data_IF_303020003154
#
_entry.id   IF_303020003154
#
_cell.length_a   1.000
_cell.length_b   1.000
_cell.length_c   1.000
_cell.angle_alpha   90.00
_cell.angle_beta   90.00
_cell.angle_gamma   90.00
#
_symmetry.space_group_name_H-M   'P 1'
#
loop_
_entity.id
_entity.type
_entity.pdbx_description
1 polymer ?
#
# COMPACT_ATOMS: atom_id res chain seq x y z
N UNK A 1 10.81 -42.86 -14.02
CA UNK A 1 11.02 -41.23 -15.09
C UNK A 1 9.73 -40.64 -15.02
N UNK A 2 8.44 -40.88 -14.85
CA UNK A 2 7.68 -39.58 -14.65
C UNK A 2 7.42 -38.81 -13.14
N UNK A 3 8.09 -39.69 -11.94
CA UNK A 3 8.15 -38.77 -10.90
C UNK A 3 9.40 -37.54 -11.14
N UNK A 4 10.35 -37.75 -11.90
CA UNK A 4 11.67 -37.09 -11.78
C UNK A 4 11.01 -35.65 -12.83
N UNK A 5 9.98 -36.01 -13.97
CA UNK A 5 9.87 -34.66 -14.26
C UNK A 5 8.53 -34.44 -13.85
N UNK A 6 7.91 -34.43 -13.01
CA UNK A 6 7.38 -33.63 -12.12
C UNK A 6 7.87 -33.06 -11.16
N UNK A 7 8.79 -33.60 -10.42
CA UNK A 7 9.45 -32.74 -9.43
C UNK A 7 10.31 -31.87 -10.08
N UNK A 8 11.20 -32.01 -11.32
CA UNK A 8 11.53 -30.58 -11.84
C UNK A 8 10.77 -29.87 -12.49
N UNK A 9 9.39 -30.03 -12.54
CA UNK A 9 8.13 -29.03 -12.91
C UNK A 9 8.02 -28.13 -12.20
N UNK A 10 7.77 -28.40 -10.55
CA UNK A 10 7.09 -28.23 -9.52
C UNK A 10 8.58 -27.43 -9.27
N UNK A 11 9.89 -27.54 -8.77
CA UNK A 11 10.81 -26.90 -9.09
C UNK A 11 11.23 -26.09 -9.81
N UNK A 12 10.73 -25.54 -10.70
CA UNK A 12 10.54 -25.08 -11.86
C UNK A 12 9.90 -24.00 -12.25
N UNK A 13 8.56 -24.44 -11.21
CA UNK A 13 7.49 -23.25 -10.68
C UNK A 13 8.01 -22.31 -9.79
N UNK A 14 8.59 -22.93 -8.85
CA UNK A 14 8.88 -22.45 -7.48
C UNK A 14 9.74 -21.27 -7.84
N UNK A 15 10.92 -21.95 -8.27
CA UNK A 15 12.16 -20.93 -9.33
C UNK A 15 11.34 -19.48 -9.58
N UNK A 16 10.52 -20.04 -10.56
CA UNK A 16 10.10 -18.66 -11.64
C UNK A 16 9.09 -17.89 -10.15
N UNK A 17 8.20 -18.20 -9.59
CA UNK A 17 7.57 -17.52 -8.28
C UNK A 17 8.64 -16.59 -7.71
N UNK A 18 9.75 -17.50 -7.42
CA UNK A 18 10.79 -16.74 -6.44
C UNK A 18 11.47 -15.36 -7.17
N UNK A 19 11.99 -16.21 -8.51
CA UNK A 19 12.71 -15.15 -9.29
C UNK A 19 11.84 -13.64 -9.31
N UNK A 20 10.52 -14.12 -9.58
CA UNK A 20 9.50 -12.77 -9.52
C UNK A 20 9.14 -11.90 -8.78
N UNK A 21 9.12 -12.61 -7.50
CA UNK A 21 9.13 -11.96 -6.11
C UNK A 21 10.21 -11.30 -5.71
N UNK A 22 11.71 -11.62 -5.92
CA UNK A 22 13.54 -10.79 -5.94
C UNK A 22 13.11 -10.14 -6.80
N UNK A 23 12.92 -9.89 -8.25
CA UNK A 23 13.13 -9.11 -9.18
C UNK A 23 12.06 -7.92 -8.86
N UNK A 24 10.87 -7.94 -8.21
CA UNK A 24 10.18 -7.24 -7.48
C UNK A 24 10.79 -6.30 -6.40
N UNK A 25 11.57 -6.89 -5.76
CA UNK A 25 11.99 -6.48 -4.80
C UNK A 25 13.19 -5.90 -4.88
N UNK A 26 14.13 -6.65 -5.72
CA UNK A 26 15.38 -5.66 -6.63
C UNK A 26 14.93 -4.42 -7.28
N UNK A 27 13.55 -4.31 -7.79
CA UNK A 27 13.46 -3.21 -8.62
C UNK A 27 13.10 -1.95 -7.78
N UNK A 28 12.95 -1.98 -6.22
CA UNK A 28 12.42 -1.60 -5.13
C UNK A 28 13.75 -0.66 -4.68
N UNK A 29 14.85 -1.89 -4.66
CA UNK A 29 16.20 -1.54 -4.09
C UNK A 29 16.86 -0.79 -5.17
N UNK A 30 17.01 -1.28 -5.96
CA UNK A 30 18.14 -0.01 -7.10
C UNK A 30 17.41 1.26 -7.78
N UNK A 31 16.17 2.12 -6.71
CA UNK A 31 15.89 2.94 -7.12
C UNK A 31 16.17 3.94 -5.84
N UNK A 32 16.97 3.74 -4.98
CA UNK A 32 17.12 4.41 -3.72
C UNK A 32 18.02 5.28 -3.96
N UNK A 33 18.49 6.20 -4.73
CA UNK A 33 19.49 7.22 -5.16
C UNK A 33 18.33 8.09 -5.14
N UNK A 34 17.17 8.36 -5.26
CA UNK A 34 15.86 9.60 -6.18
C UNK A 34 14.61 9.42 -5.33
N UNK A 35 14.49 10.04 -4.52
CA UNK A 35 13.29 9.99 -3.20
C UNK A 35 12.43 10.17 -4.65
N UNK A 36 12.21 10.82 -5.36
CA UNK A 36 11.11 10.87 -6.26
C UNK A 36 10.92 9.44 -6.89
N UNK A 37 11.73 9.17 -7.56
CA UNK A 37 11.92 8.05 -8.64
C UNK A 37 11.95 6.42 -7.42
N UNK A 38 11.98 6.77 -6.16
CA UNK A 38 11.79 5.16 -5.51
C UNK A 38 10.35 5.11 -5.47
N UNK A 39 9.40 6.04 -5.14
CA UNK A 39 7.80 6.16 -4.54
C UNK A 39 7.14 5.64 -6.23
N UNK A 40 8.02 6.33 -7.14
CA UNK A 40 7.42 6.21 -8.45
C UNK A 40 7.50 4.45 -9.33
N UNK A 41 8.77 4.20 -9.04
CA UNK A 41 9.12 2.67 -9.57
C UNK A 41 9.01 1.83 -8.55
N UNK A 42 8.79 1.71 -6.75
CA UNK A 42 8.37 0.50 -6.67
C UNK A 42 6.91 -0.29 -6.93
N UNK A 43 6.76 -0.84 -6.14
CA UNK A 43 5.10 -1.67 -6.71
C UNK A 43 4.03 -1.06 -5.58
N UNK A 44 3.00 -1.61 -6.18
CA UNK A 44 1.92 -0.79 -5.38
C UNK A 44 1.60 -1.25 -4.36
N UNK A 45 1.90 -2.19 -3.52
CA UNK A 45 1.76 -2.63 -2.17
C UNK A 45 2.94 -1.87 -1.39
N UNK A 46 3.86 -1.61 -1.83
CA UNK A 46 4.94 -1.08 -1.15
C UNK A 46 4.70 0.39 -0.76
N UNK A 47 3.90 0.94 -1.98
CA UNK A 47 3.53 2.31 -2.13
C UNK A 47 2.51 2.51 -1.22
N UNK A 48 1.39 1.44 -1.22
CA UNK A 48 0.20 1.62 -0.38
C UNK A 48 0.89 1.67 1.08
N UNK A 49 1.61 0.44 1.22
CA UNK A 49 1.81 0.17 2.84
C UNK A 49 2.84 1.74 3.54
N UNK A 50 3.48 2.24 2.58
CA UNK A 50 4.52 3.11 2.95
C UNK A 50 3.57 4.37 3.09
N UNK A 51 2.80 4.56 2.37
CA UNK A 51 1.24 5.60 3.35
C UNK A 51 0.60 5.30 4.26
N UNK A 52 0.14 3.88 4.65
CA UNK A 52 -0.36 3.57 5.77
C UNK A 52 0.58 3.49 7.02
N UNK A 53 1.25 3.21 6.61
CA UNK A 53 2.65 3.42 7.87
C UNK A 53 2.36 5.34 8.34
N UNK A 54 2.67 5.69 7.17
CA UNK A 54 2.79 6.90 7.84
C UNK A 54 1.63 7.69 8.51
N UNK A 55 0.41 7.21 8.21
CA UNK A 55 -0.63 8.01 8.39
C UNK A 55 -1.34 7.18 9.50
N UNK A 56 -0.99 5.80 9.39
CA UNK A 56 -1.62 4.97 10.49
C UNK A 56 -0.95 3.65 11.07
N UNK A 57 0.97 4.32 11.45
CA UNK A 57 1.57 2.95 11.75
C UNK A 57 1.62 2.55 12.48
N UNK A 58 1.23 3.82 14.10
CA UNK A 58 0.90 3.40 15.45
C UNK A 58 -0.70 2.58 16.11
N UNK A 59 -1.26 2.81 14.51
CA UNK A 59 -2.72 2.46 14.63
C UNK A 59 -2.84 0.86 14.67
N UNK A 60 -4.20 0.12 15.45
CA UNK A 60 -4.83 -0.82 14.69
C UNK A 60 -4.42 -1.72 13.18
N UNK A 61 -4.59 -3.17 13.03
CA UNK A 61 -4.78 -3.58 11.77
C UNK A 61 -5.56 -3.17 11.38
N UNK A 62 -6.78 -3.18 12.21
CA UNK A 62 -8.40 -2.44 10.97
C UNK A 62 -8.13 -0.94 10.47
N UNK A 63 -7.46 -0.21 11.45
CA UNK A 63 -7.13 1.39 11.22
C UNK A 63 -6.04 1.71 10.17
N UNK A 64 -5.32 0.48 9.82
CA UNK A 64 -4.17 0.46 8.78
C UNK A 64 -5.29 -0.04 7.39
N UNK A 65 -5.65 -1.05 7.51
CA UNK A 65 -6.99 -1.06 6.27
C UNK A 65 -7.19 -0.34 6.04
N UNK A 66 -7.85 0.53 6.91
CA UNK A 66 -9.09 1.53 6.66
C UNK A 66 -8.16 2.30 5.89
N UNK A 67 -7.41 3.12 6.07
CA UNK A 67 -6.38 3.79 5.20
C UNK A 67 -6.34 3.66 3.74
N UNK A 68 -5.75 1.87 3.69
CA UNK A 68 -5.60 1.31 2.72
C UNK A 68 -6.87 1.77 2.09
N UNK A 69 -7.94 1.30 2.43
CA UNK A 69 -9.92 1.09 1.67
C UNK A 69 -10.06 2.38 1.17
N UNK A 70 -9.79 3.51 1.79
CA UNK A 70 -9.97 4.80 1.37
C UNK A 70 -8.87 5.31 0.05
N UNK A 71 -7.64 4.71 -0.46
CA UNK A 71 -7.18 5.33 -1.49
C UNK A 71 -7.63 4.07 -2.39
N UNK A 72 -7.82 3.29 -2.12
CA UNK A 72 -8.65 2.29 -3.29
C UNK A 72 -9.57 2.63 -3.70
N UNK A 73 -10.60 3.25 -2.79
CA UNK A 73 -11.81 3.68 -3.15
C UNK A 73 -11.70 4.47 -4.06
N UNK A 74 -10.75 5.60 -3.77
CA UNK A 74 -10.72 6.96 -4.22
C UNK A 74 -9.98 6.46 -5.88
N UNK A 75 -9.41 5.34 -6.00
CA UNK A 75 -8.68 5.02 -7.24
C UNK A 75 -9.42 4.53 -8.25
N UNK A 76 -10.68 3.55 -7.51
CA UNK A 76 -12.12 3.27 -7.70
C UNK A 76 -13.07 4.19 -7.96
N UNK A 77 -13.23 5.19 -8.06
CA UNK A 77 -14.44 6.12 -7.67
C UNK A 77 -14.58 7.20 -9.18
N UNK A 78 -13.15 6.94 -9.88
CA UNK A 78 -13.77 7.81 -11.11
C UNK A 78 -13.52 9.46 -11.05
N UNK A 79 -13.37 9.93 -9.18
CA UNK A 79 -13.92 11.39 -9.24
C UNK A 79 -12.02 11.65 -8.90
N UNK A 80 -11.05 10.59 -8.69
CA UNK A 80 -9.74 10.81 -8.42
C UNK A 80 -8.78 9.96 -9.65
N UNK A 81 -7.56 10.55 -9.57
CA UNK A 81 -6.91 10.21 -10.47
C UNK A 81 -6.96 8.61 -11.23
N UNK A 82 -6.52 8.13 -12.12
CA UNK A 82 -6.37 7.08 -12.10
C UNK A 82 -5.37 5.52 -11.79
N UNK A 83 -4.47 6.17 -11.27
CA UNK A 83 -2.97 5.35 -10.77
C UNK A 83 -3.35 5.52 -9.10
N UNK A 84 -2.65 4.58 -8.84
CA UNK A 84 -2.23 4.51 -7.33
C UNK A 84 -1.20 5.66 -6.78
N UNK A 85 -0.18 5.79 -7.61
CA UNK A 85 0.45 6.65 -7.27
C UNK A 85 0.28 8.30 -7.67
N UNK A 86 -0.65 8.58 -8.41
CA UNK A 86 -1.29 9.77 -8.52
C UNK A 86 -2.31 10.19 -7.53
N UNK A 87 -2.96 9.15 -7.41
CA UNK A 87 -4.00 9.07 -5.79
C UNK A 87 -2.92 9.70 -4.65
N UNK A 88 -2.28 8.99 -4.27
CA UNK A 88 -1.38 9.38 -2.78
C UNK A 88 -0.64 10.58 -2.95
N UNK A 89 -0.08 10.88 -4.48
CA UNK A 89 0.60 12.18 -4.79
C UNK A 89 -0.25 13.45 -4.94
N UNK A 90 -1.27 13.24 -5.23
CA UNK A 90 -2.42 14.08 -5.84
C UNK A 90 -2.40 15.47 -4.60
N UNK A 91 -1.65 16.11 -5.20
CA UNK A 91 -2.05 17.64 -4.01
C UNK A 91 -2.43 18.16 -3.25
N UNK A 92 -2.09 17.92 -2.16
CA UNK A 92 -2.44 18.48 -1.03
C UNK A 92 -3.47 17.56 -0.12
N UNK A 93 -3.85 16.05 -1.06
CA UNK A 93 -4.18 15.08 -0.46
C UNK A 93 -4.08 14.88 1.04
N UNK A 94 -2.28 14.14 0.68
CA UNK A 94 -1.76 13.31 1.76
C UNK A 94 -0.38 14.26 2.15
N UNK A 95 -0.58 14.60 3.09
CA UNK A 95 0.82 15.44 3.83
C UNK A 95 2.33 14.43 3.94
N UNK A 96 2.36 13.35 4.43
CA UNK A 96 3.49 12.58 4.13
C UNK A 96 3.86 12.03 2.86
N UNK A 97 3.28 11.92 1.77
CA UNK A 97 3.55 12.28 0.41
C UNK A 97 4.29 13.55 -0.42
N UNK A 98 3.75 14.60 -0.03
CA UNK A 98 4.15 15.77 -0.69
C UNK A 98 5.38 16.16 0.48
N UNK A 99 5.83 15.45 1.71
CA UNK A 99 6.82 16.21 2.40
C UNK A 99 8.06 15.47 2.06
N UNK A 100 7.60 14.17 1.35
CA UNK A 100 9.26 12.85 1.56
C UNK A 100 8.72 11.54 2.48
N UNK A 101 8.45 11.79 3.05
CA UNK A 101 7.93 10.44 4.22
C UNK A 101 7.72 9.30 3.61
N UNK A 102 6.43 9.30 2.43
CA UNK A 102 6.37 8.38 1.84
C UNK A 102 7.40 7.77 1.21
N UNK A 103 8.04 8.28 0.33
CA UNK A 103 9.91 7.99 0.30
C UNK A 103 10.64 7.59 1.20
N UNK A 104 10.91 8.11 2.27
CA UNK A 104 11.55 7.83 3.03
C UNK A 104 11.14 6.74 3.76
N UNK A 105 10.20 5.87 4.16
CA UNK A 105 9.83 4.88 5.13
C UNK A 105 9.80 3.85 3.65
N UNK A 106 9.93 4.30 2.25
CA UNK A 106 10.27 2.65 1.37
C UNK A 106 11.63 2.59 1.49
N UNK A 107 12.71 3.91 1.80
CA UNK A 107 13.90 3.19 1.85
C UNK A 107 14.24 2.77 2.71
N UNK A 108 13.58 2.97 3.98
CA UNK A 108 14.07 2.38 5.19
C UNK A 108 13.11 0.88 5.37
N UNK A 109 12.39 0.78 4.74
CA UNK A 109 11.38 -0.45 5.01
C UNK A 109 10.39 -0.27 5.30
N UNK A 110 9.58 -1.20 5.12
CA UNK A 110 7.73 -0.75 5.74
C UNK A 110 7.33 -1.70 6.63
N UNK A 111 6.68 -1.96 7.58
CA UNK A 111 6.91 -3.13 8.60
C UNK A 111 5.36 -4.22 8.04
N UNK A 112 5.68 -5.10 8.26
CA UNK A 112 4.74 -6.12 8.14
C UNK A 112 3.67 -5.78 8.01
N UNK A 113 2.81 -5.43 8.81
CA UNK A 113 1.13 -4.67 9.08
C UNK A 113 0.87 -4.55 8.15
N UNK A 114 1.54 -2.99 7.69
CA UNK A 114 1.19 -2.59 6.89
C UNK A 114 1.05 -2.85 5.47
N UNK A 115 2.08 -3.53 5.06
CA UNK A 115 2.18 -4.44 3.91
C UNK A 115 1.17 -5.48 3.57
N UNK A 116 0.43 -6.45 4.99
CA UNK A 116 -0.27 -7.32 4.64
C UNK A 116 -2.05 -6.08 4.48
N UNK A 117 -1.98 -5.03 5.19
CA UNK A 117 -2.83 -4.18 5.34
C UNK A 117 -3.08 -3.58 3.64
N UNK A 118 -1.87 -3.59 3.08
CA UNK A 118 -2.00 -2.83 1.42
C UNK A 118 -2.12 -3.93 0.32
N UNK A 119 -2.00 -5.25 0.99
CA UNK A 119 -2.48 -6.89 -0.12
C UNK A 119 -3.76 -6.95 0.07
N UNK A 120 -4.49 -6.73 1.44
CA UNK A 120 -5.72 -6.64 1.34
C UNK A 120 -6.79 -5.94 1.07
N UNK A 121 -6.01 -4.42 0.93
CA UNK A 121 -6.83 -3.10 0.14
C UNK A 121 -6.54 -3.60 -1.45
N UNK A 122 -5.36 -3.52 -1.82
CA UNK A 122 -5.64 -4.30 -2.84
C UNK A 122 -6.01 -5.04 -3.87
N UNK A 123 -6.44 -6.29 -3.13
CA UNK A 123 -7.49 -7.20 -3.25
C UNK A 123 -8.96 -6.76 -2.86
N UNK A 124 -9.26 -5.93 -2.64
CA UNK A 124 -10.83 -5.07 -2.79
C UNK A 124 -11.60 -5.37 -1.08
N UNK A 125 -10.47 -5.48 -0.22
CA UNK A 125 -11.39 -5.45 1.16
C UNK A 125 -11.17 -4.06 1.34
N UNK A 126 -12.16 -3.92 2.09
CA UNK A 126 -12.86 -2.59 2.18
C UNK A 126 -14.04 -2.54 3.68
N UNK A 127 -12.98 -2.44 4.59
CA UNK A 127 -13.84 -1.94 6.25
C UNK A 127 -14.60 -0.72 6.59
N UNK A 128 -14.69 -0.07 5.27
CA UNK A 128 -14.85 1.50 5.71
C UNK A 128 -16.26 1.69 4.92
N UNK A 129 -16.90 1.15 4.18
CA UNK A 129 -18.01 1.31 3.79
C UNK A 129 -18.22 1.92 2.61
N UNK A 130 -16.98 2.23 1.65
CA UNK A 130 -16.87 2.96 0.89
C UNK A 130 -16.34 4.37 0.63
N UNK A 131 -15.60 4.73 2.03
CA UNK A 131 -15.05 6.02 2.55
C UNK A 131 -14.32 6.42 1.63
N UNK A 132 -14.11 7.88 1.05
CA UNK A 132 -13.30 8.26 0.35
C UNK A 132 -11.99 9.49 0.94
N UNK A 133 -12.45 9.20 1.90
CA UNK A 133 -12.19 10.14 3.44
C UNK A 133 -11.44 9.89 4.48
N UNK A 134 -10.95 10.37 5.40
CA UNK A 134 -10.36 10.27 7.15
C UNK A 134 -10.33 11.36 7.45
N UNK A 135 -10.43 11.38 9.50
CA UNK A 135 -10.37 12.53 9.95
C UNK A 135 -10.37 12.16 11.22
N UNK A 136 -9.18 12.95 11.83
CA UNK A 136 -9.46 12.44 13.64
C UNK A 136 -10.86 11.87 14.07
N UNK A 137 -10.78 10.74 14.89
CA UNK A 137 -12.05 10.93 15.73
C UNK A 137 -12.62 11.76 16.31
N UNK A 138 -11.58 12.54 17.05
CA UNK A 138 -11.63 14.09 17.50
C UNK A 138 -12.39 15.22 17.38
N UNK A 139 -12.23 15.40 15.71
CA UNK A 139 -12.95 16.26 14.60
C UNK A 139 -14.37 16.39 14.73
N UNK A 140 -15.16 14.95 15.19
CA UNK A 140 -16.32 15.36 15.35
C UNK A 140 -17.03 14.94 14.18
N UNK A 141 -16.27 14.68 13.24
CA UNK A 141 -17.00 14.01 11.86
C UNK A 141 -17.83 12.66 11.44
N UNK A 142 -19.09 12.83 11.22
CA UNK A 142 -19.96 12.09 11.22
C UNK A 142 -19.52 10.41 10.07
N UNK A 143 -19.19 9.07 10.67
CA UNK A 143 -18.86 8.54 9.34
C UNK A 143 -18.29 7.15 10.63
N UNK A 144 -17.65 6.20 9.66
CA UNK A 144 -17.06 4.79 10.39
C UNK A 144 -15.99 5.39 11.36
N UNK A 145 -16.00 5.27 12.80
CA UNK A 145 -14.87 5.26 13.41
C UNK A 145 -13.76 4.26 13.54
N UNK A 146 -12.70 3.70 13.09
CA UNK A 146 -11.87 2.67 13.42
C UNK A 146 -10.69 3.53 14.12
N UNK A 147 -10.27 2.97 15.69
CA UNK A 147 -9.47 3.56 15.95
C UNK A 147 -9.22 5.21 16.50
N UNK A 148 -8.23 6.06 16.20
CA UNK A 148 -8.70 7.47 16.00
C UNK A 148 -8.55 7.94 14.99
N UNK A 149 -9.25 7.42 14.50
CA UNK A 149 -9.95 7.94 12.84
C UNK A 149 -11.50 8.04 12.64
N UNK A 150 -12.04 8.88 12.15
CA UNK A 150 -12.98 8.54 10.95
C UNK A 150 -13.07 8.72 9.85
N UNK A 151 -13.47 7.72 9.25
CA UNK A 151 -13.85 7.03 7.89
C UNK A 151 -15.31 7.57 7.05
N UNK A 152 -15.33 8.43 6.18
CA UNK A 152 -16.43 9.29 5.37
C UNK A 152 -16.35 9.29 4.00
#
# INVERSE_FOLDING_TARGET
>A
MYKRQEEERAALEEKAAEEAAKKAAQTTTTMVTQNASVAANCDEVTLLAALIQCEAGSECYEGQLAVGAVVMNRLRSGAYPSSLYDVIYQSGQFTPAGNGKVASVISSGVSGSCLQAAQEALSGVDNTGGALSFRRASSGQAGVVIGNHVFF
#
